data_IF_521199008308
#
_entry.id   IF_521199008308
#
_cell.length_a   1.000
_cell.length_b   1.000
_cell.length_c   1.000
_cell.angle_alpha   90.00
_cell.angle_beta   90.00
_cell.angle_gamma   90.00
#
_symmetry.space_group_name_H-M   'P 1'
#
loop_
_entity.id
_entity.type
_entity.pdbx_description
1 polymer ?
#
# COMPACT_ATOMS: atom_id res chain seq x y z
N UNK A 1 -10.34 -2.31 -2.07
CA UNK A 1 -10.58 -1.63 -0.51
C UNK A 1 -9.32 -1.11 -0.15
N UNK A 2 -9.24 -0.63 1.20
CA UNK A 2 -7.58 0.33 1.40
C UNK A 2 -7.81 -0.13 2.58
N UNK A 3 -6.77 -0.75 3.99
CA UNK A 3 -6.86 -0.35 5.14
C UNK A 3 -4.92 -0.17 5.65
N UNK A 4 -5.14 1.07 6.15
CA UNK A 4 -3.93 0.99 7.13
C UNK A 4 -4.04 0.77 8.29
N UNK A 5 -2.45 -0.07 8.66
CA UNK A 5 -2.41 -0.62 9.68
C UNK A 5 -1.95 0.80 10.97
N UNK A 6 -2.88 0.65 12.17
CA UNK A 6 -2.85 1.30 13.53
C UNK A 6 -2.29 0.53 14.59
N UNK A 7 -1.83 1.50 15.60
CA UNK A 7 -1.25 0.68 16.67
C UNK A 7 -2.15 1.27 17.82
N UNK A 8 -2.71 0.18 18.78
CA UNK A 8 -3.51 0.59 19.93
C UNK A 8 -3.93 2.09 20.37
N UNK A 9 -2.50 3.21 19.95
CA UNK A 9 -2.35 4.79 19.97
C UNK A 9 -3.65 5.03 19.18
N UNK A 10 -3.76 4.60 17.68
CA UNK A 10 -3.92 5.28 16.60
C UNK A 10 -3.24 5.53 15.54
N UNK A 11 -1.97 5.30 16.22
CA UNK A 11 -1.03 6.43 15.37
C UNK A 11 -0.78 4.92 14.02
N UNK A 12 -0.51 5.67 12.93
CA UNK A 12 -0.15 4.27 11.76
C UNK A 12 1.28 3.98 11.99
N UNK A 13 1.67 2.83 11.69
CA UNK A 13 2.68 2.25 11.81
C UNK A 13 3.37 2.28 10.45
N UNK A 14 2.90 2.94 9.26
CA UNK A 14 3.67 3.08 8.12
C UNK A 14 3.39 2.28 7.10
N UNK A 15 2.62 1.24 7.25
CA UNK A 15 2.07 0.02 6.29
C UNK A 15 1.20 0.04 6.55
N UNK A 16 0.43 -0.64 5.08
CA UNK A 16 -1.35 -0.75 4.92
C UNK A 16 -1.64 -1.94 3.84
N UNK A 17 -2.77 -2.63 3.95
CA UNK A 17 -2.87 -3.44 2.42
C UNK A 17 -4.07 -2.81 2.15
N UNK A 18 -3.79 -3.11 0.62
CA UNK A 18 -4.92 -3.02 -0.43
C UNK A 18 -4.93 -4.18 -1.05
N UNK A 19 -6.60 -4.24 -1.11
CA UNK A 19 -7.59 -5.09 -1.72
C UNK A 19 -7.70 -4.47 -3.14
N UNK A 20 -7.53 -5.68 -4.31
CA UNK A 20 -8.34 -5.09 -5.65
C UNK A 20 -8.91 -6.24 -5.77
N UNK A 21 -10.30 -5.59 -6.67
CA UNK A 21 -11.42 -6.55 -7.13
C UNK A 21 -10.63 -7.70 -8.05
N UNK A 22 -9.34 -7.43 -9.07
CA UNK A 22 -9.69 -7.93 -9.71
C UNK A 22 -8.07 -8.48 -9.80
N UNK A 23 -7.17 -9.98 -10.02
CA UNK A 23 -6.43 -9.94 -10.17
C UNK A 23 -4.99 -9.84 -10.94
N UNK A 24 -5.56 -9.26 -12.28
CA UNK A 24 -4.93 -8.12 -13.16
C UNK A 24 -4.68 -6.90 -12.81
N UNK A 25 -4.94 -6.17 -11.79
CA UNK A 25 -5.26 -5.09 -11.37
C UNK A 25 -4.06 -4.90 -10.09
N UNK A 26 -4.10 -6.16 -9.31
CA UNK A 26 -2.91 -6.29 -8.69
C UNK A 26 -1.86 -7.08 -9.43
N UNK A 27 -1.38 -7.29 -10.06
CA UNK A 27 -0.15 -8.04 -11.10
C UNK A 27 0.21 -6.45 -11.33
N UNK A 28 -0.50 -5.93 -12.39
CA UNK A 28 -0.38 -4.08 -12.72
C UNK A 28 0.35 -3.49 -12.10
N UNK A 29 -0.45 -3.42 -10.81
CA UNK A 29 0.09 -2.40 -9.41
C UNK A 29 1.52 -2.90 -8.81
N UNK A 30 1.70 -4.27 -9.06
CA UNK A 30 3.30 -4.98 -8.48
C UNK A 30 4.24 -4.37 -9.82
N UNK A 31 3.83 -4.48 -10.99
CA UNK A 31 4.86 -4.09 -12.35
C UNK A 31 5.28 -2.86 -11.98
N UNK A 32 4.13 -1.68 -11.46
CA UNK A 32 5.05 -0.24 -11.79
C UNK A 32 4.79 0.18 -10.58
N UNK A 33 5.82 -1.01 -9.27
CA UNK A 33 6.03 -0.25 -8.08
C UNK A 33 6.94 0.60 -7.68
N UNK A 34 7.80 1.25 -8.83
CA UNK A 34 8.97 2.39 -8.24
C UNK A 34 7.48 3.68 -7.90
N UNK A 35 6.63 3.43 -6.64
CA UNK A 35 5.86 4.52 -6.37
C UNK A 35 6.83 5.38 -5.38
N UNK A 36 6.99 6.84 -5.38
CA UNK A 36 7.68 7.98 -4.53
C UNK A 36 6.35 8.86 -4.49
N UNK A 37 5.96 8.54 -3.09
CA UNK A 37 5.34 9.09 -1.99
C UNK A 37 5.90 10.17 -1.05
N UNK A 38 5.80 11.51 -1.22
CA UNK A 38 6.43 12.59 -0.36
C UNK A 38 7.37 12.38 0.05
N UNK A 39 8.57 11.96 -1.42
CA UNK A 39 9.67 11.67 -1.07
C UNK A 39 10.86 10.35 -0.76
N UNK A 40 9.36 9.41 -0.21
CA UNK A 40 9.47 7.87 0.15
C UNK A 40 9.09 6.85 -0.76
N UNK A 41 10.86 6.14 -1.26
CA UNK A 41 10.17 5.15 -1.90
C UNK A 41 9.06 3.80 -1.14
N UNK A 42 8.06 3.92 -1.79
CA UNK A 42 6.85 2.86 -1.47
C UNK A 42 8.03 1.32 -1.70
N UNK A 43 7.75 0.45 -0.89
CA UNK A 43 8.10 -1.23 -0.77
C UNK A 43 6.66 -2.20 -1.00
N UNK A 44 6.69 -2.31 -2.06
CA UNK A 44 5.15 -2.94 -2.55
C UNK A 44 5.39 -4.44 -2.24
#
# INVERSE_FOLDING_TARGET
>A
MVKIIRDHMGISKGYGFVTFSAEDDAKRALEKAEVIIKGKKLNI
#
